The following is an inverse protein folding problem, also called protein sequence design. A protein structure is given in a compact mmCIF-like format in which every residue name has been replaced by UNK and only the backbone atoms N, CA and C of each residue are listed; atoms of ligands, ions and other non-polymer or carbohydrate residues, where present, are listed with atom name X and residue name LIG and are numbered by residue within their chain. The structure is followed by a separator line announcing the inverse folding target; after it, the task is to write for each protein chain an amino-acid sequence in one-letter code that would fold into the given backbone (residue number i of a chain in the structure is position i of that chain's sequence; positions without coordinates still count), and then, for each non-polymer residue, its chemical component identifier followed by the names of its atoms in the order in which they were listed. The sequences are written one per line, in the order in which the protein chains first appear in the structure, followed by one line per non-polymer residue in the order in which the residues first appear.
data_IF_339593546417
#
_entry.id   IF_339593546417
#
_cell.length_a   1.000
_cell.length_b   1.000
_cell.length_c   1.000
_cell.angle_alpha   90.00
_cell.angle_beta   90.00
_cell.angle_gamma   90.00
#
_symmetry.space_group_name_H-M   'P 1'
#
loop_
_entity.id
_entity.type
_entity.pdbx_description
1 polymer ?
#
# COMPACT_ATOMS: atom_id res chain seq x y z
N UNK A 1 -4.24 -12.78 -2.94
CA UNK A 1 -5.51 -13.55 -2.12
C UNK A 1 -4.75 -14.50 -1.19
N UNK A 2 -4.41 -15.87 -1.29
CA UNK A 2 -4.17 -17.38 -0.80
C UNK A 2 -3.43 -16.82 -0.44
N UNK A 3 -2.19 -16.06 0.29
CA UNK A 3 -0.99 -16.06 1.30
C UNK A 3 -1.37 -15.22 2.42
N UNK A 4 -2.51 -14.63 2.15
CA UNK A 4 -3.44 -13.78 3.17
C UNK A 4 -4.42 -14.75 3.91
N UNK A 5 -4.96 -15.06 3.48
CA UNK A 5 -5.66 -16.73 3.72
C UNK A 5 -4.59 -17.50 4.84
N UNK A 6 -3.69 -18.27 4.27
CA UNK A 6 -2.50 -19.16 4.53
C UNK A 6 -1.91 -18.58 6.00
N UNK A 7 -1.61 -17.38 6.13
CA UNK A 7 -0.43 -16.69 6.71
C UNK A 7 -1.28 -16.43 7.88
N UNK A 8 -2.53 -15.73 7.87
CA UNK A 8 -3.83 -15.48 8.77
C UNK A 8 -3.89 -16.93 9.77
N UNK A 9 -4.30 -18.03 8.67
CA UNK A 9 -4.36 -19.43 9.53
C UNK A 9 -3.27 -19.70 10.46
N UNK A 10 -2.37 -19.74 9.54
CA UNK A 10 -1.16 -20.26 10.35
C UNK A 10 -0.59 -18.98 12.24
N UNK A 11 -0.90 -17.63 11.57
CA UNK A 11 -0.86 -17.10 12.75
C UNK A 11 -2.35 -17.29 13.60
N UNK A 12 -3.45 -18.29 13.47
CA UNK A 12 -4.30 -17.81 14.45
C UNK A 12 -5.40 -16.92 14.36
N UNK A 13 -5.82 -16.90 13.08
CA UNK A 13 -6.77 -16.64 12.71
C UNK A 13 -7.61 -17.51 12.04
N UNK A 14 -9.00 -17.34 12.48
CA UNK A 14 -9.86 -16.59 12.77
C UNK A 14 -10.02 -15.42 13.91
N UNK A 15 -9.14 -15.98 15.56
CA UNK A 15 -9.86 -15.79 16.35
C UNK A 15 -8.70 -14.43 16.36
N UNK A 16 -7.95 -14.36 16.16
CA UNK A 16 -7.27 -13.34 16.09
C UNK A 16 -7.07 -12.55 14.97
N UNK A 17 -7.26 -10.69 14.96
CA UNK A 17 -6.92 -10.27 13.95
C UNK A 17 -5.70 -10.05 13.28
N UNK A 18 -4.83 -9.73 12.18
CA UNK A 18 -3.48 -9.82 11.70
C UNK A 18 -3.29 -8.64 11.13
N UNK A 19 -2.72 -7.56 10.99
CA UNK A 19 -2.45 -6.57 9.67
C UNK A 19 -0.93 -6.98 8.85
N UNK A 20 -1.29 -6.20 7.79
CA UNK A 20 -0.25 -6.75 6.85
C UNK A 20 0.45 -5.35 6.07
N UNK A 21 1.74 -5.58 5.85
CA UNK A 21 2.59 -4.26 5.30
C UNK A 21 2.71 -4.48 4.26
N UNK A 22 2.47 -4.34 2.91
CA UNK A 22 3.04 -4.71 1.97
C UNK A 22 3.94 -3.47 1.10
N UNK A 23 4.86 -4.00 0.87
CA UNK A 23 5.94 -3.05 -0.02
C UNK A 23 5.21 -2.86 -1.66
N UNK A 24 4.44 -1.95 -1.94
CA UNK A 24 3.68 -2.03 -2.91
C UNK A 24 4.31 -0.93 -3.79
N UNK A 25 4.21 -1.85 -5.24
CA UNK A 25 4.76 -0.44 -6.28
C UNK A 25 2.68 -0.60 -6.63
N UNK A 26 2.83 -1.47 -7.93
CA UNK A 26 1.21 -1.59 -8.39
C UNK A 26 0.28 -2.25 -7.84
N UNK A 27 -0.24 -1.54 -6.94
CA UNK A 27 -1.17 -1.85 -5.82
C UNK A 27 -1.47 -3.51 -6.04
N UNK A 28 -1.31 -4.37 -6.97
CA UNK A 28 -2.12 -5.67 -6.91
C UNK A 28 -1.91 -6.62 -5.90
N UNK A 29 -0.67 -6.47 -4.90
CA UNK A 29 -0.53 -7.06 -3.77
C UNK A 29 -1.75 -7.36 -2.72
N UNK A 30 -1.58 -5.59 -2.69
CA UNK A 30 -2.35 -4.93 -1.19
C UNK A 30 -3.87 -5.05 -1.55
N UNK A 31 -3.68 -5.08 -2.47
CA UNK A 31 -5.52 -4.85 -3.42
C UNK A 31 -6.17 -6.40 -3.22
N UNK A 32 -4.94 -7.98 -3.21
CA UNK A 32 -5.39 -9.16 -3.14
C UNK A 32 -6.00 -9.45 -1.68
N UNK A 33 -5.06 -8.66 -0.83
CA UNK A 33 -5.35 -8.34 0.68
C UNK A 33 -6.79 -7.76 0.89
N UNK A 34 -7.07 -6.60 0.35
CA UNK A 34 -8.34 -6.22 0.58
C UNK A 34 -9.34 -6.65 0.13
N UNK A 35 -9.08 -7.80 -1.16
CA UNK A 35 -10.12 -8.57 -1.52
C UNK A 35 -10.51 -9.88 -0.33
N UNK A 36 -9.47 -10.77 0.38
CA UNK A 36 -9.02 -11.38 1.39
C UNK A 36 -10.22 -10.95 2.53
N UNK A 37 -9.97 -9.50 2.62
CA UNK A 37 -10.44 -8.70 3.93
C UNK A 37 -12.28 -9.34 3.54
N UNK A 38 -12.61 -8.44 2.23
CA UNK A 38 -13.97 -8.72 2.10
C UNK A 38 -14.40 -9.49 1.44
N UNK A 39 -13.23 -10.86 1.79
CA UNK A 39 -13.85 -12.14 1.78
C UNK A 39 -14.28 -12.71 3.04
N UNK A 40 -14.47 -11.98 4.31
CA UNK A 40 -14.36 -12.19 5.47
C UNK A 40 -13.77 -12.62 6.54
N UNK A 41 -12.11 -12.36 5.81
CA UNK A 41 -10.71 -12.26 6.33
C UNK A 41 -10.67 -11.27 7.48
N UNK A 42 -10.29 -11.92 8.75
CA UNK A 42 -9.97 -10.74 9.98
C UNK A 42 -9.18 -9.94 9.79
N UNK A 43 -9.18 -9.38 9.21
CA UNK A 43 -7.36 -7.94 9.22
C UNK A 43 -7.86 -6.80 9.40
N UNK A 44 -6.77 -6.43 10.71
CA UNK A 44 -7.13 -4.92 11.32
C UNK A 44 -6.74 -4.13 10.23
N UNK A 45 -5.36 -3.97 9.63
CA UNK A 45 -4.66 -2.68 9.13
C UNK A 45 -4.26 -3.41 7.81
N UNK A 46 -4.64 -3.39 6.82
CA UNK A 46 -3.49 -3.26 5.48
C UNK A 46 -2.43 -1.71 5.40
N UNK A 47 -1.49 -1.93 4.97
CA UNK A 47 -0.50 -1.17 5.20
C UNK A 47 0.50 -1.13 4.22
N UNK A 48 0.36 0.49 3.09
CA UNK A 48 0.89 0.69 2.02
C UNK A 48 1.98 1.07 2.41
N UNK A 49 3.17 0.19 1.97
CA UNK A 49 4.43 0.58 1.85
C UNK A 49 5.17 0.96 0.85
N UNK A 50 5.79 2.12 0.74
CA UNK A 50 6.08 3.03 -0.19
C UNK A 50 7.53 3.14 -0.39
N UNK A 51 8.83 3.80 -1.43
CA UNK A 51 9.90 3.94 -1.45
C UNK A 51 9.44 5.30 -1.82
N UNK A 52 10.68 6.16 -2.39
CA UNK A 52 10.64 7.84 -2.69
C UNK A 52 9.53 8.06 -3.63
N UNK A 53 8.98 6.69 -4.20
CA UNK A 53 8.04 7.08 -5.74
C UNK A 53 6.62 6.82 -4.83
N UNK A 54 6.12 7.98 -3.57
CA UNK A 54 5.03 7.62 -2.68
C UNK A 54 3.83 8.25 -3.26
N UNK A 55 3.39 7.91 -4.30
CA UNK A 55 2.40 8.56 -5.27
C UNK A 55 1.21 8.22 -4.26
N UNK A 56 1.41 6.60 -4.00
CA UNK A 56 -0.21 5.80 -3.20
C UNK A 56 -0.14 7.00 -1.52
N UNK A 57 1.12 7.06 -0.83
CA UNK A 57 1.39 7.44 0.49
C UNK A 57 0.91 8.76 0.48
N UNK A 58 0.99 10.01 -0.68
CA UNK A 58 0.55 11.30 -0.99
C UNK A 58 -1.15 10.98 -1.44
N UNK A 59 -1.37 10.26 -1.82
CA UNK A 59 -2.81 10.40 -1.56
C UNK A 59 -3.58 9.91 -0.71
N UNK A 60 -3.15 8.71 0.03
CA UNK A 60 -3.72 8.61 1.07
C UNK A 60 -3.55 10.16 1.84
N UNK A 61 -2.60 10.95 2.14
CA UNK A 61 -2.88 11.84 2.80
C UNK A 61 -3.41 13.12 2.48
N UNK A 62 -3.49 13.49 1.00
CA UNK A 62 -4.05 14.52 0.51
C UNK A 62 -5.81 14.41 0.10
N UNK A 63 -5.53 13.04 -0.71
CA UNK A 63 -7.09 12.89 -1.44
C UNK A 63 -6.57 12.99 -2.63
N UNK A 64 -5.21 13.79 -3.15
CA UNK A 64 -4.67 13.63 -4.44
C UNK A 64 -4.12 13.07 -4.57
N UNK A 65 -4.84 12.17 -6.06
CA UNK A 65 -3.56 11.41 -6.82
C UNK A 65 -2.72 12.13 -7.91
N UNK A 66 -1.36 12.15 -7.90
CA UNK A 66 -0.77 12.71 -8.67
C UNK A 66 0.84 12.54 -9.01
N UNK A 67 0.74 12.63 -10.31
CA UNK A 67 2.21 11.74 -10.84
C UNK A 67 3.45 12.94 -10.44
N UNK A 68 4.47 12.04 -10.24
CA UNK A 68 5.43 13.01 -10.49
C UNK A 68 6.68 12.16 -11.11
N UNK A 69 7.95 12.94 -11.22
CA UNK A 69 9.05 12.39 -11.73
C UNK A 69 9.36 11.19 -11.12
N UNK A 70 9.55 10.01 -11.57
CA UNK A 70 9.97 8.47 -11.29
C UNK A 70 11.55 8.56 -10.25
N UNK A 71 11.88 8.29 -9.05
CA UNK A 71 13.53 8.53 -8.69
C UNK A 71 13.75 7.27 -8.98
N UNK A 72 14.92 6.97 -9.35
CA UNK A 72 15.29 5.51 -9.04
C UNK A 72 15.83 5.43 -7.56
N UNK A 73 15.77 4.00 -7.31
CA UNK A 73 15.60 3.46 -5.46
C UNK A 73 16.89 2.00 -5.83
N UNK A 74 16.78 1.97 -4.88
CA UNK A 74 17.44 0.30 -4.43
C UNK A 74 16.22 -0.35 -4.42
N UNK A 75 14.72 -0.46 -4.61
CA UNK A 75 13.75 -1.23 -4.69
C UNK A 75 13.25 -0.92 -6.01
N UNK A 76 13.67 -1.29 -6.76
CA UNK A 76 13.28 -1.21 -8.12
C UNK A 76 11.85 -0.94 -8.82
N UNK A 77 11.76 -2.69 -8.13
CA UNK A 77 10.32 -3.20 -8.72
C UNK A 77 8.89 -2.04 -8.73
N UNK A 78 9.41 -1.12 -7.07
CA UNK A 78 8.70 -0.52 -6.93
C UNK A 78 8.70 1.10 -7.32
N UNK A 79 9.79 1.29 -7.90
CA UNK A 79 9.55 2.94 -8.73
C UNK A 79 8.68 3.08 -10.03
N UNK A 80 7.57 3.43 -9.85
CA UNK A 80 6.30 3.68 -10.35
C UNK A 80 6.05 4.89 -10.31
N UNK A 81 5.32 5.53 -11.43
CA UNK A 81 5.05 6.53 -11.64
C UNK A 81 3.52 6.54 -11.44
N UNK A 82 2.72 5.76 -11.90
CA UNK A 82 1.32 5.19 -11.66
C UNK A 82 0.93 3.72 -11.26
N UNK A 83 0.01 3.59 -10.05
CA UNK A 83 -0.09 2.08 -9.91
C UNK A 83 -0.94 1.54 -10.38
N UNK A 84 -0.96 0.71 -11.49
CA UNK A 84 -2.23 0.55 -12.38
C UNK A 84 -3.30 -0.31 -12.03
N UNK A 85 -2.78 -0.90 -10.31
CA UNK A 85 -4.26 -1.62 -9.81
C UNK A 85 -5.15 -0.82 -8.93
N UNK A 86 -4.26 0.55 -8.51
CA UNK A 86 -5.14 1.51 -7.85
C UNK A 86 -6.77 1.89 -8.40
N UNK A 87 -6.72 1.75 -9.42
CA UNK A 87 -8.32 2.01 -10.42
C UNK A 87 -9.38 1.10 -9.68
N UNK A 88 -9.36 -0.14 -9.49
CA UNK A 88 -9.54 -1.43 -8.62
C UNK A 88 -10.25 -0.61 -7.44
N UNK A 89 -9.28 0.01 -6.48
CA UNK A 89 -9.73 0.54 -5.39
C UNK A 89 -10.33 2.26 -5.94
N UNK A 90 -10.33 2.42 -6.34
CA UNK A 90 -11.36 3.69 -6.70
C UNK A 90 -12.31 3.43 -7.44
N UNK A 91 -13.10 2.43 -8.04
CA UNK A 91 -14.11 1.89 -8.05
C UNK A 91 -14.61 0.89 -6.74
N UNK A 92 -14.24 0.35 -6.38
CA UNK A 92 -14.86 -0.31 -4.87
C UNK A 92 -14.91 0.77 -4.13
N UNK A 93 -14.10 1.84 -3.56
CA UNK A 93 -14.26 2.89 -2.81
C UNK A 93 -15.78 4.27 -3.47
N UNK A 94 -15.67 3.98 -4.93
CA UNK A 94 -17.10 5.03 -5.44
C UNK A 94 -18.20 3.95 -5.72
N UNK A 95 -18.58 2.93 -4.76
CA UNK A 95 -20.13 1.97 -4.88
C UNK A 95 -20.11 1.08 -6.55
N UNK A 96 -18.65 0.80 -6.60
CA UNK A 96 -18.70 0.16 -7.98
C UNK A 96 -19.52 1.43 -9.11
N UNK A 97 -19.51 2.48 -9.18
CA UNK A 97 -19.60 3.74 -10.29
C UNK A 97 -18.27 3.54 -11.06
N UNK A 98 -18.67 3.03 -12.36
CA UNK A 98 -17.81 3.13 -13.63
C UNK A 98 -17.52 4.79 -13.91
N UNK A 99 -18.39 5.15 -13.69
CA UNK A 99 -18.23 7.12 -14.01
C UNK A 99 -17.44 8.06 -13.59
N UNK A 100 -17.21 7.62 -12.43
CA UNK A 100 -15.74 7.95 -11.31
C UNK A 100 -14.70 7.25 -11.61
N UNK A 101 -14.42 6.52 -11.86
CA UNK A 101 -13.26 5.98 -12.61
C UNK A 101 -13.00 6.20 -13.84
N UNK A 102 -13.99 6.65 -14.38
CA UNK A 102 -13.66 7.25 -15.96
C UNK A 102 -13.13 8.35 -15.93
N UNK A 103 -13.78 9.02 -14.82
CA UNK A 103 -13.60 11.03 -15.09
C UNK A 103 -12.17 10.95 -14.60
N UNK A 104 -11.52 10.03 -13.12
CA UNK A 104 -10.49 9.77 -13.08
C UNK A 104 -9.21 9.08 -13.78
N UNK A 105 -9.59 8.79 -14.56
CA UNK A 105 -8.81 8.23 -15.89
C UNK A 105 -8.34 9.10 -16.70
N UNK A 106 -9.62 9.71 -17.06
CA UNK A 106 -9.41 10.75 -18.00
C UNK A 106 -8.83 12.27 -17.70
N UNK A 107 -9.06 12.56 -16.24
CA UNK A 107 -8.11 13.55 -15.66
C UNK A 107 -6.57 13.13 -15.31
N UNK A 108 -6.47 12.07 -14.77
CA UNK A 108 -5.41 11.27 -14.39
C UNK A 108 -4.13 11.46 -16.29
N UNK A 109 -4.67 11.39 -17.59
CA UNK A 109 -4.18 11.10 -18.90
C UNK A 109 -4.52 12.57 -18.83
N UNK A 110 -5.36 13.58 -19.33
CA UNK A 110 -4.89 14.97 -19.08
C UNK A 110 -4.61 16.30 -18.53
N UNK A 111 -4.15 15.82 -17.11
CA UNK A 111 -3.52 16.34 -16.35
C UNK A 111 -2.46 16.29 -15.48
N UNK A 112 -2.28 14.98 -15.79
CA UNK A 112 -1.41 14.12 -14.62
C UNK A 112 -1.79 14.01 -12.96
N UNK A 113 -3.10 14.37 -12.77
CA UNK A 113 -3.70 14.18 -11.68
C UNK A 113 -5.38 13.88 -11.45
N UNK A 114 -5.80 13.86 -10.14
CA UNK A 114 -7.20 13.35 -10.15
C UNK A 114 -7.48 13.66 -8.39
N UNK A 115 -8.25 13.99 -8.24
CA UNK A 115 -9.11 14.58 -6.62
C UNK A 115 -10.14 12.94 -6.47
N UNK A 116 -9.45 12.31 -5.53
CA UNK A 116 -10.91 11.73 -4.86
C UNK A 116 -11.93 12.44 -3.97
N UNK A 117 -13.14 12.15 -4.07
CA UNK A 117 -14.15 12.55 -3.37
C UNK A 117 -13.64 12.00 -1.94
N UNK A 118 -14.75 12.88 -1.18
CA UNK A 118 -14.70 12.76 0.27
C UNK A 118 -15.24 11.77 0.96
N UNK A 119 -16.22 11.57 0.32
CA UNK A 119 -16.62 9.95 1.14
C UNK A 119 -16.06 9.11 0.59
N UNK A 120 -15.60 9.02 -0.81
CA UNK A 120 -14.18 7.59 -1.32
C UNK A 120 -12.91 7.41 -0.78
N UNK A 121 -12.76 8.85 -0.19
CA UNK A 121 -11.76 9.03 0.40
C UNK A 121 -11.49 8.46 2.01
N UNK A 122 -12.91 9.01 2.73
CA UNK A 122 -12.94 8.66 3.94
C UNK A 122 -13.03 6.57 4.22
N UNK A 123 -13.72 6.03 2.53
CA UNK A 123 -13.92 4.43 2.79
C UNK A 123 -12.41 3.93 2.77
N UNK A 124 -11.42 4.38 1.84
CA UNK A 124 -10.47 4.01 1.64
C UNK A 124 -9.65 4.30 2.93
N UNK A 125 -9.57 5.29 3.70
CA UNK A 125 -9.05 5.94 5.06
C UNK A 125 -9.37 4.67 6.43
N UNK A 126 -10.37 4.18 6.19
CA UNK A 126 -10.93 3.28 6.68
C UNK A 126 -9.99 1.56 6.81
N UNK A 127 -10.01 1.69 5.24
CA UNK A 127 -9.28 0.23 5.16
C UNK A 127 -8.07 0.11 5.10
N UNK A 128 -6.95 1.35 4.67
CA UNK A 128 -6.07 1.10 4.87
C UNK A 128 -5.27 2.29 5.62
N UNK A 129 -3.59 2.25 5.32
CA UNK A 129 -2.48 3.03 6.10
C UNK A 129 -1.84 3.22 5.29
N UNK A 130 -0.79 4.00 4.98
CA UNK A 130 0.33 4.10 4.17
C UNK A 130 1.77 4.96 5.14
N UNK A 131 2.79 4.88 4.58
CA UNK A 131 4.12 5.01 4.27
C UNK A 131 5.54 4.92 4.28
N UNK A 132 6.12 6.00 3.75
CA UNK A 132 7.62 5.77 3.10
C UNK A 132 8.66 5.53 3.75
N UNK A 133 9.52 5.17 3.13
CA UNK A 133 10.61 5.03 3.21
C UNK A 133 11.97 5.00 2.60
N UNK A 134 12.71 6.14 3.23
CA UNK A 134 13.61 6.69 2.04
C UNK A 134 15.09 5.87 2.04
N UNK A 135 15.75 6.07 0.87
CA UNK A 135 17.12 4.94 0.86
C UNK A 135 17.83 4.78 2.29
N UNK A 136 17.94 6.05 2.78
CA UNK A 136 18.88 5.80 3.73
C UNK A 136 17.85 5.18 5.01
N UNK A 137 17.01 5.28 4.95
CA UNK A 137 16.17 4.46 6.25
C UNK A 137 16.23 2.79 5.90
N UNK A 138 15.40 2.59 4.38
CA UNK A 138 16.35 1.08 3.96
C UNK A 138 17.31 0.58 4.22
N UNK A 139 18.30 1.18 3.86
CA UNK A 139 19.84 0.92 4.42
C UNK A 139 20.05 0.17 5.74
N UNK A 140 19.48 1.38 6.84
CA UNK A 140 19.42 1.37 7.89
C UNK A 140 18.69 0.23 8.42
N UNK A 141 17.66 -0.07 8.01
CA UNK A 141 16.58 -1.25 8.45
C UNK A 141 17.38 -2.78 7.92
N UNK A 142 17.94 -2.77 6.73
CA UNK A 142 18.48 -3.79 6.27
C UNK A 142 19.61 -4.25 7.09
N UNK A 143 20.59 -3.25 7.40
CA UNK A 143 21.68 -3.20 8.41
C UNK A 143 21.25 -3.94 9.86
N UNK A 144 19.98 -2.97 10.19
CA UNK A 144 19.32 -3.54 11.96
C UNK A 144 18.94 -4.37 11.97
N UNK A 145 17.95 -5.29 10.74
CA UNK A 145 17.43 -6.36 10.83
C UNK A 145 18.85 -7.72 11.35
N UNK A 146 19.38 -7.64 10.26
CA UNK A 146 20.34 -8.36 10.22
C UNK A 146 21.36 -8.52 11.88
N UNK A 147 21.51 -7.33 12.23
CA UNK A 147 21.91 -7.10 13.61
C UNK A 147 21.27 -7.60 14.75
N UNK A 148 20.14 -7.31 14.56
CA UNK A 148 18.92 -7.66 16.16
C UNK A 148 18.37 -9.26 15.67
N UNK A 149 18.80 -9.85 14.25
CA UNK A 149 17.92 -11.02 14.39
C UNK A 149 19.07 -11.96 13.61
N UNK A 150 19.80 -11.97 12.84
CA UNK A 150 20.54 -12.73 12.15
C UNK A 150 20.22 -12.94 10.66
N UNK A 151 18.75 -12.28 10.25
CA UNK A 151 18.23 -12.70 9.15
C UNK A 151 18.51 -11.42 8.20
N UNK A 152 19.05 -11.39 7.37
CA UNK A 152 19.15 -10.65 5.76
C UNK A 152 17.74 -10.77 4.96
N UNK A 153 17.22 -9.04 4.79
CA UNK A 153 16.22 -8.76 4.05
C UNK A 153 16.95 -8.16 2.74
N UNK A 154 16.01 -8.10 1.66
CA UNK A 154 16.15 -7.74 0.12
C UNK A 154 15.14 -5.96 0.53
N UNK A 155 16.16 -5.30 -0.16
CA UNK A 155 15.64 -3.67 0.02
C UNK A 155 14.06 -3.70 0.09
N UNK A 156 13.07 -4.09 -0.58
CA UNK A 156 11.88 -4.47 -0.96
C UNK A 156 11.25 -4.46 0.23
N UNK A 157 11.61 -5.53 1.00
CA UNK A 157 11.23 -6.56 2.33
C UNK A 157 11.43 -5.14 3.75
N UNK A 158 13.22 -4.67 3.39
CA UNK A 158 13.26 -3.72 4.12
C UNK A 158 12.01 -2.73 4.38
N UNK A 159 11.65 -1.89 3.20
CA UNK A 159 10.63 -0.81 2.98
C UNK A 159 9.42 -1.66 4.05
N UNK A 160 8.79 -2.73 3.74
CA UNK A 160 7.89 -3.33 4.66
C UNK A 160 7.90 -3.51 5.86
N UNK A 161 8.95 -3.56 6.59
CA UNK A 161 9.44 -3.87 7.82
C UNK A 161 9.89 -2.44 8.50
N UNK A 162 10.24 -0.93 7.72
CA UNK A 162 10.82 -0.29 8.36
C UNK A 162 9.13 0.42 8.36
N UNK A 163 8.24 0.61 7.38
CA UNK A 163 6.47 0.96 7.75
C UNK A 163 5.75 0.49 8.98
N UNK A 164 6.29 -1.33 8.62
CA UNK A 164 5.33 -1.69 9.80
C UNK A 164 5.36 -1.18 11.43
N UNK A 165 6.63 -1.22 11.65
CA UNK A 165 7.42 -0.54 12.81
C UNK A 165 6.96 0.77 13.03
N UNK A 166 6.29 1.34 12.37
CA UNK A 166 5.91 2.89 12.39
C UNK A 166 4.37 2.79 12.94
N UNK A 167 3.72 1.26 12.45
CA UNK A 167 2.30 1.32 13.07
C UNK A 167 2.09 0.51 13.82
N UNK A 168 3.12 -0.20 14.26
CA UNK A 168 3.21 -1.09 15.86
C UNK A 168 2.44 -0.99 17.01
N UNK A 169 2.33 0.33 17.04
CA UNK A 169 1.85 1.26 18.17
C UNK A 169 0.77 1.83 18.08
N UNK A 170 -0.23 1.95 17.02
CA UNK A 170 -1.69 2.57 16.57
C UNK A 170 -2.53 2.01 17.03
#
# INVERSE_FOLDING_TARGET
IVYYFTTAVALGGPDRKISFTVPTGNFGDIFAGYVAKRMGLPIDKLIIATNDNDILTRTLKSGRYEMREVKATTSPSMDIQISSNFERLIFEANDRDPAEVRAAMANLKQSGSFAIGDGALKKIRKEFRAGRASEKQVARTIRKTLEDTGYLIDPHTAIGVFVAAKHEKA
#
